data_IF_398695036268
#
_entry.id   IF_398695036268
#
_cell.length_a   1.000
_cell.length_b   1.000
_cell.length_c   1.000
_cell.angle_alpha   90.00
_cell.angle_beta   90.00
_cell.angle_gamma   90.00
#
_symmetry.space_group_name_H-M   'P 1'
#
loop_
_entity.id
_entity.type
_entity.pdbx_description
1 polymer ?
#
# COMPACT_ATOMS: atom_id res chain seq x y z
N UNK A 1 7.63 8.58 6.96
CA UNK A 1 6.95 6.95 7.35
C UNK A 1 5.55 7.73 7.43
N UNK A 2 5.02 8.40 7.93
CA UNK A 2 3.22 8.61 7.74
C UNK A 2 2.81 8.65 6.25
N UNK A 3 3.32 8.60 5.46
CA UNK A 3 3.02 8.86 3.74
C UNK A 3 3.89 7.66 3.21
N UNK A 4 4.31 6.68 3.53
CA UNK A 4 4.80 5.27 3.04
C UNK A 4 3.84 4.70 3.86
N UNK A 5 3.07 4.89 4.97
CA UNK A 5 2.34 3.78 5.19
C UNK A 5 0.89 4.16 4.53
N UNK A 6 0.30 5.35 4.26
CA UNK A 6 -0.84 5.93 3.60
C UNK A 6 -0.92 5.19 1.57
N UNK A 7 0.93 5.02 1.49
CA UNK A 7 1.02 4.20 -0.07
C UNK A 7 0.90 3.41 0.25
N UNK A 8 1.15 1.91 1.35
CA UNK A 8 1.58 1.09 1.51
C UNK A 8 -0.19 0.32 2.43
N UNK A 9 -0.76 0.66 2.45
CA UNK A 9 -2.46 0.62 2.56
C UNK A 9 -3.08 0.71 0.89
N UNK A 10 -2.68 1.60 0.47
CA UNK A 10 -3.60 1.53 -0.97
C UNK A 10 -2.43 0.46 -1.69
N UNK A 11 -1.19 -0.14 -1.98
CA UNK A 11 -0.36 -0.71 -2.71
C UNK A 11 -0.87 -1.83 -2.48
N UNK A 12 -1.56 -2.40 -1.10
CA UNK A 12 -1.82 -3.44 -0.24
C UNK A 12 -3.39 -3.90 -0.97
N UNK A 13 -4.08 -2.95 -0.84
CA UNK A 13 -5.44 -3.31 -1.31
C UNK A 13 -5.42 -3.57 -3.11
N UNK A 14 -4.59 -2.90 -3.47
CA UNK A 14 -4.00 -3.31 -5.17
C UNK A 14 -3.93 -4.39 -5.40
N UNK A 15 -2.43 -5.33 -4.85
CA UNK A 15 -2.85 -6.30 -5.13
C UNK A 15 -3.69 -7.42 -4.38
N UNK A 16 -4.52 -7.23 -3.33
CA UNK A 16 -6.00 -7.89 -3.50
C UNK A 16 -6.58 -7.73 -4.94
N UNK A 17 -6.97 -6.68 -5.43
CA UNK A 17 -8.42 -6.11 -6.47
C UNK A 17 -7.57 -7.47 -7.86
N UNK A 18 -6.28 -7.68 -8.11
CA UNK A 18 -5.67 -8.94 -8.61
C UNK A 18 -6.11 -9.59 -8.27
N UNK A 19 -5.83 -10.75 -6.78
CA UNK A 19 -6.66 -11.80 -6.51
C UNK A 19 -8.01 -11.73 -6.76
N UNK A 20 -8.59 -11.01 -6.69
CA UNK A 20 -10.31 -10.76 -6.25
C UNK A 20 -10.60 -10.99 -8.10
N UNK A 21 -9.83 -10.51 -9.10
CA UNK A 21 -9.82 -10.35 -10.66
C UNK A 21 -9.97 -11.78 -11.00
N UNK A 22 -8.58 -12.74 -10.29
CA UNK A 22 -8.90 -14.15 -10.79
C UNK A 22 -9.67 -15.20 -9.94
N UNK A 23 -10.45 -14.65 -9.20
CA UNK A 23 -11.45 -15.50 -8.24
C UNK A 23 -12.70 -14.91 -8.51
N UNK A 24 -12.86 -14.14 -9.08
CA UNK A 24 -14.44 -14.09 -9.39
C UNK A 24 -14.74 -12.65 -8.41
N UNK A 25 -13.95 -12.16 -7.13
CA UNK A 25 -14.61 -11.90 -6.34
C UNK A 25 -14.74 -10.45 -6.02
N UNK A 26 -14.89 -9.73 -5.15
CA UNK A 26 -15.64 -8.24 -5.39
C UNK A 26 -14.18 -7.48 -4.43
N UNK A 27 -13.36 -6.66 -4.78
CA UNK A 27 -12.33 -6.08 -4.11
C UNK A 27 -13.18 -4.87 -3.06
N UNK A 28 -14.24 -4.46 -3.46
CA UNK A 28 -15.03 -3.70 -2.81
C UNK A 28 -15.37 -3.91 -1.20
N UNK A 29 -16.31 -5.74 -1.83
CA UNK A 29 -16.89 -6.10 -0.72
C UNK A 29 -15.31 -6.37 0.18
N UNK A 30 -14.50 -6.92 -0.22
CA UNK A 30 -12.92 -7.18 0.69
C UNK A 30 -12.69 -6.23 1.34
N UNK A 31 -12.78 -4.86 0.95
CA UNK A 31 -11.86 -3.77 1.37
C UNK A 31 -13.17 -2.91 2.77
N UNK A 32 -14.46 -3.40 2.20
CA UNK A 32 -15.40 -2.66 3.09
C UNK A 32 -15.44 -4.08 4.31
N UNK A 33 -15.15 -4.73 4.32
CA UNK A 33 -15.20 -6.00 5.19
C UNK A 33 -13.60 -6.08 6.35
N UNK A 34 -12.37 -5.76 5.93
CA UNK A 34 -11.31 -5.47 6.18
C UNK A 34 -11.19 -4.01 7.05
N UNK A 35 -12.38 -3.37 6.22
CA UNK A 35 -12.07 -1.84 6.84
C UNK A 35 -13.13 -1.90 7.90
N UNK A 36 -14.10 -2.60 8.24
CA UNK A 36 -14.51 -2.87 9.73
C UNK A 36 -14.04 -2.68 10.78
N UNK A 37 -12.92 -3.64 10.46
CA UNK A 37 -11.97 -3.77 12.02
C UNK A 37 -11.45 -2.42 12.27
N UNK A 38 -11.64 -2.24 13.38
CA UNK A 38 -11.43 -0.82 13.71
C UNK A 38 -9.87 -0.22 14.18
N UNK A 39 -9.02 -1.52 14.13
CA UNK A 39 -7.83 -1.51 13.93
C UNK A 39 -6.83 -1.29 13.26
N UNK A 40 -7.76 -1.66 11.56
CA UNK A 40 -6.98 -0.95 10.07
C UNK A 40 -7.81 0.33 10.03
N UNK A 41 -9.43 0.35 10.38
CA UNK A 41 -9.95 1.59 9.85
C UNK A 41 -10.54 1.18 8.61
N UNK A 42 -11.31 2.18 7.67
CA UNK A 42 -11.80 2.01 6.29
C UNK A 42 -11.26 3.37 5.51
N UNK A 43 -10.44 4.16 5.82
CA UNK A 43 -9.72 4.93 4.90
C UNK A 43 -8.18 4.26 4.34
N UNK A 44 -7.80 4.79 3.02
CA UNK A 44 -7.25 4.12 2.13
C UNK A 44 -7.05 2.91 2.13
N UNK A 45 -8.15 2.63 1.58
CA UNK A 45 -8.63 1.28 1.24
C UNK A 45 -9.45 0.83 -0.30
N UNK A 46 -9.57 1.78 -1.02
CA UNK A 46 -9.99 2.35 -2.03
C UNK A 46 -8.69 1.85 -3.28
N UNK A 47 -9.49 0.10 -3.97
CA UNK A 47 -8.35 -0.07 -4.53
C UNK A 47 -8.48 0.59 -6.23
N UNK A 48 -7.30 0.97 -6.49
CA UNK A 48 -7.08 1.79 -7.96
C UNK A 48 -6.15 0.89 -8.93
N UNK A 49 -5.95 1.96 -10.05
CA UNK A 49 -4.93 1.74 -11.28
C UNK A 49 -3.43 1.47 -9.97
N UNK A 50 -3.41 2.43 -9.25
CA UNK A 50 -1.93 2.91 -8.76
C UNK A 50 -2.30 3.89 -7.50
N UNK A 51 -1.80 4.50 -6.73
CA UNK A 51 -1.56 5.83 -6.76
C UNK A 51 -0.64 7.18 -6.71
N UNK A 52 -1.16 7.92 -7.53
CA UNK A 52 -0.47 8.86 -7.94
C UNK A 52 -0.25 10.33 -7.02
N UNK A 53 0.17 11.14 -7.51
CA UNK A 53 0.91 12.47 -7.45
C UNK A 53 2.01 12.81 -6.56
N UNK A 54 2.76 13.15 -6.31
CA UNK A 54 3.86 14.16 -6.21
C UNK A 54 4.66 13.47 -4.68
N UNK A 55 3.63 13.66 -4.11
CA UNK A 55 4.40 13.17 -2.50
C UNK A 55 4.53 11.93 -2.05
N UNK A 56 3.67 10.47 -2.33
CA UNK A 56 3.79 9.01 -2.26
C UNK A 56 4.81 8.79 -2.56
N UNK A 57 5.25 8.12 -4.06
CA UNK A 57 5.62 8.05 -4.85
C UNK A 57 7.20 8.63 -4.18
N UNK A 58 7.42 10.08 -3.67
CA UNK A 58 8.94 10.76 -3.43
C UNK A 58 9.32 10.11 -2.00
N UNK A 59 8.51 10.34 -1.50
CA UNK A 59 8.41 9.97 0.33
C UNK A 59 8.97 8.39 0.65
N UNK A 60 8.54 7.41 -0.37
CA UNK A 60 8.97 5.87 -0.35
C UNK A 60 9.83 5.65 -0.96
N UNK A 61 10.52 6.60 -2.12
CA UNK A 61 11.79 6.27 -2.48
C UNK A 61 12.98 6.87 -1.65
N UNK A 62 12.43 8.01 -1.27
CA UNK A 62 13.19 9.04 -0.08
C UNK A 62 13.16 7.65 1.27
N UNK A 63 12.41 7.16 1.71
CA UNK A 63 12.90 5.90 2.55
C UNK A 63 13.80 4.88 2.40
N UNK A 64 13.14 4.25 1.09
CA UNK A 64 14.30 3.49 0.44
C UNK A 64 15.76 3.74 0.14
N UNK A 65 16.23 4.91 -0.37
CA UNK A 65 17.37 5.50 -0.18
C UNK A 65 17.94 6.00 0.99
N UNK A 66 17.18 6.09 2.42
CA UNK A 66 17.51 5.83 3.10
C UNK A 66 18.20 5.04 4.05
N UNK A 67 17.39 3.70 3.87
CA UNK A 67 17.31 2.71 4.15
C UNK A 67 18.51 1.81 3.43
N UNK A 68 18.79 1.93 2.28
CA UNK A 68 20.17 1.83 1.80
C UNK A 68 21.46 2.36 2.08
N UNK A 69 21.45 3.61 2.23
CA UNK A 69 22.49 4.58 2.54
C UNK A 69 23.05 4.06 4.50
N UNK A 70 22.12 3.47 5.01
CA UNK A 70 22.01 2.87 6.19
C UNK A 70 22.41 1.39 6.08
N UNK A 71 22.73 0.77 5.05
CA UNK A 71 23.20 -0.97 4.94
C UNK A 71 22.03 -1.53 5.35
N UNK A 72 20.66 -0.99 5.27
CA UNK A 72 19.89 -1.95 5.67
C UNK A 72 18.47 -2.32 4.78
N UNK A 73 19.57 -3.11 3.72
CA UNK A 73 18.88 -3.75 2.30
C UNK A 73 17.82 -4.30 2.33
N UNK A 74 17.62 -5.32 3.53
CA UNK A 74 16.03 -5.95 3.84
C UNK A 74 15.18 -5.09 3.41
N UNK A 75 15.39 -3.67 4.12
CA UNK A 75 14.34 -2.76 4.26
C UNK A 75 14.50 -2.25 3.31
N UNK A 76 15.22 -2.13 2.55
CA UNK A 76 15.16 -0.96 1.28
C UNK A 76 14.49 -1.90 0.22
N UNK A 77 14.74 -3.15 -0.18
CA UNK A 77 13.97 -3.84 -0.76
C UNK A 77 12.40 -4.43 -0.28
N UNK A 78 11.97 -4.20 0.92
CA UNK A 78 10.72 -4.37 1.19
C UNK A 78 9.72 -3.08 0.59
N UNK A 79 10.18 -2.12 0.32
CA UNK A 79 9.00 -0.65 0.16
C UNK A 79 9.40 -0.54 -1.41
N UNK A 80 10.79 -1.36 -2.37
CA UNK A 80 10.93 -1.08 -3.51
C UNK A 80 9.40 -1.53 -4.07
#
# INVERSE_FOLDING_TARGET
VANAFLAQRISSINTISAVCEATGASVKEVAKAVGLDSRIGNKFLDASIGFGGSCFQKDVYNLIYLAESLKLEPVAQYWL
#
